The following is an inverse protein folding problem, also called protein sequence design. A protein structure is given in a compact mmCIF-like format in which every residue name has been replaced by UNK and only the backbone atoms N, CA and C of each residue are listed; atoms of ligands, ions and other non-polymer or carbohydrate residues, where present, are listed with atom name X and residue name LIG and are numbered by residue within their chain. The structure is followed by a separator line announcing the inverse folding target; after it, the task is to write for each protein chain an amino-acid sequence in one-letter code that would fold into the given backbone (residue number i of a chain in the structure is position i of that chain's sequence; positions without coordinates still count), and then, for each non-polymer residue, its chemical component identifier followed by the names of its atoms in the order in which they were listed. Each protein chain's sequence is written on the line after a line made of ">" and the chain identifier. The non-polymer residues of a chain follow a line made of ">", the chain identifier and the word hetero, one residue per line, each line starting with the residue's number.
data_IF_594861893443
#
_entry.id   IF_594861893443
#
_cell.length_a   1.000
_cell.length_b   1.000
_cell.length_c   1.000
_cell.angle_alpha   90.00
_cell.angle_beta   90.00
_cell.angle_gamma   90.00
#
_symmetry.space_group_name_H-M   'P 1'
#
loop_
_entity.id
_entity.type
_entity.pdbx_description
1 polymer ?
#
# COMPACT_ATOMS: atom_id res chain seq x y z
N UNK A 1 -6.23 9.42 5.47
CA UNK A 1 -6.03 10.53 4.04
C UNK A 1 -6.02 9.73 2.66
N UNK A 2 -5.37 8.45 2.87
CA UNK A 2 -5.13 7.64 1.72
C UNK A 2 -5.94 7.63 0.71
N UNK A 3 -7.89 7.32 0.93
CA UNK A 3 -8.75 7.50 0.05
C UNK A 3 -8.86 8.93 -0.73
N UNK A 4 -8.29 10.00 -0.06
CA UNK A 4 -8.62 11.39 -0.20
C UNK A 4 -7.59 11.70 -1.91
N UNK A 5 -6.72 11.00 -1.71
CA UNK A 5 -5.46 11.33 -2.61
C UNK A 5 -5.94 10.45 -3.98
N UNK A 6 -6.78 8.89 -3.89
CA UNK A 6 -6.85 7.86 -4.61
C UNK A 6 -7.70 8.61 -6.20
N UNK A 7 -7.72 8.26 -7.13
CA UNK A 7 -8.38 8.81 -8.48
C UNK A 7 -9.84 8.19 -8.51
N UNK A 8 -10.55 9.04 -8.91
CA UNK A 8 -12.15 8.95 -8.80
C UNK A 8 -12.20 7.32 -9.27
N UNK A 9 -13.87 7.05 -8.87
CA UNK A 9 -14.03 5.50 -9.15
C UNK A 9 -15.05 5.81 -10.52
N UNK A 10 -15.11 5.15 -11.53
CA UNK A 10 -15.66 5.14 -13.30
C UNK A 10 -16.92 4.72 -12.79
N UNK A 11 -17.97 4.72 -13.36
CA UNK A 11 -19.28 4.69 -13.30
C UNK A 11 -19.69 2.74 -13.11
N UNK A 12 -18.50 2.06 -13.99
CA UNK A 12 -18.86 0.65 -13.45
C UNK A 12 -18.39 -0.14 -12.31
N UNK A 13 -17.22 0.48 -11.74
CA UNK A 13 -16.64 0.74 -10.61
C UNK A 13 -18.01 0.69 -8.93
N UNK A 14 -18.13 2.16 -9.20
CA UNK A 14 -19.49 2.55 -8.26
C UNK A 14 -21.02 1.45 -8.33
N UNK A 15 -21.03 1.21 -9.93
CA UNK A 15 -22.13 -0.17 -10.00
C UNK A 15 -21.92 -1.01 -9.22
N UNK A 16 -20.76 -2.02 -9.63
CA UNK A 16 -19.37 -3.51 -9.07
C UNK A 16 -19.82 -3.13 -7.38
N UNK A 17 -19.36 -1.74 -6.63
CA UNK A 17 -19.64 -1.57 -5.64
C UNK A 17 -21.09 -1.51 -4.89
N UNK A 18 -21.90 -0.92 -5.31
CA UNK A 18 -23.71 -0.62 -4.65
C UNK A 18 -23.81 -1.92 -5.24
N UNK A 19 -23.74 -2.99 -5.86
CA UNK A 19 -24.11 -4.46 -5.65
C UNK A 19 -24.04 -5.06 -4.04
N UNK A 20 -21.81 -4.97 -4.28
CA UNK A 20 -21.62 -5.32 -2.44
C UNK A 20 -22.06 -5.10 -1.75
N UNK A 21 -22.50 -3.75 -1.34
CA UNK A 21 -23.29 -2.84 -0.57
C UNK A 21 -24.61 -3.16 -0.27
N UNK A 22 -25.25 -3.14 -1.59
CA UNK A 22 -26.85 -3.82 -1.51
C UNK A 22 -27.22 -5.23 -0.88
N UNK A 23 -26.10 -6.09 -1.43
CA UNK A 23 -26.37 -8.02 -0.86
C UNK A 23 -25.47 -7.60 0.51
N UNK A 24 -25.03 -6.69 1.26
CA UNK A 24 -24.59 -6.88 2.27
C UNK A 24 -25.56 -5.74 3.25
N UNK A 25 -26.63 -5.67 2.59
CA UNK A 25 -27.82 -4.54 3.62
C UNK A 25 -27.35 -3.35 3.78
N UNK A 26 -26.45 -3.01 3.80
CA UNK A 26 -25.49 -1.27 3.98
C UNK A 26 -25.23 -0.29 2.70
N UNK A 27 -26.69 -0.70 1.66
CA UNK A 27 -26.70 0.49 0.89
C UNK A 27 -26.90 1.56 1.21
N UNK A 28 -28.04 1.62 2.09
CA UNK A 28 -28.77 3.10 2.80
C UNK A 28 -27.70 3.71 3.96
N UNK A 29 -26.64 3.34 4.33
CA UNK A 29 -25.76 3.66 5.29
C UNK A 29 -24.86 4.25 4.45
N UNK A 30 -24.46 4.28 3.27
CA UNK A 30 -23.50 5.11 2.65
C UNK A 30 -24.06 6.03 0.99
N UNK A 31 -23.71 7.11 1.60
CA UNK A 31 -24.50 8.18 0.74
C UNK A 31 -24.13 8.24 -0.59
N UNK A 32 -22.48 7.88 -0.42
CA UNK A 32 -21.54 8.62 -2.19
C UNK A 32 -21.24 7.50 -2.26
N UNK A 33 -21.53 6.82 -3.71
CA UNK A 33 -20.52 5.57 -4.48
C UNK A 33 -19.56 6.15 -5.00
N UNK A 34 -19.14 7.21 -5.04
CA UNK A 34 -18.50 8.04 -5.64
C UNK A 34 -16.70 8.06 -5.25
N UNK A 35 -16.69 7.58 -3.86
CA UNK A 35 -15.57 7.81 -3.04
C UNK A 35 -15.68 6.02 -3.09
N UNK A 36 -14.35 6.21 -2.95
CA UNK A 36 -13.28 4.64 -3.00
C UNK A 36 -13.59 4.42 -1.41
N UNK A 37 -13.88 3.13 -0.76
CA UNK A 37 -14.32 2.73 0.44
C UNK A 37 -12.56 2.65 0.76
N UNK A 38 -13.23 2.62 2.35
CA UNK A 38 -11.69 2.99 3.38
C UNK A 38 -12.12 2.35 3.96
N UNK A 39 -11.84 0.98 4.49
CA UNK A 39 -12.32 -0.02 5.67
C UNK A 39 -10.78 -0.25 6.80
N UNK A 40 -11.11 -0.72 8.10
CA UNK A 40 -10.34 -0.48 9.03
C UNK A 40 -10.60 -1.53 10.31
N UNK A 41 -11.05 -3.10 9.47
CA UNK A 41 -11.41 -4.04 11.01
C UNK A 41 -10.36 -3.98 12.00
N UNK A 42 -10.68 -4.23 12.98
CA UNK A 42 -10.25 -4.23 14.36
C UNK A 42 -9.67 -5.43 14.39
N UNK A 43 -7.98 -5.74 14.77
CA UNK A 43 -7.63 -7.22 15.01
C UNK A 43 -8.35 -8.48 15.50
N UNK A 44 -9.31 -7.77 16.46
CA UNK A 44 -9.88 -9.34 16.97
C UNK A 44 -11.14 -9.53 15.96
N UNK A 45 -11.05 -9.02 15.01
CA UNK A 45 -12.09 -9.43 13.59
C UNK A 45 -11.89 -11.12 13.47
N UNK A 46 -13.27 -11.45 13.43
CA UNK A 46 -13.19 -13.08 12.87
C UNK A 46 -12.91 -13.20 11.69
N UNK A 47 -13.03 -14.61 10.92
CA UNK A 47 -12.76 -15.08 9.58
C UNK A 47 -13.88 -14.47 8.97
N UNK A 48 -14.95 -14.91 9.62
CA UNK A 48 -16.33 -14.87 8.56
C UNK A 48 -16.36 -13.64 8.25
N UNK A 49 -16.12 -12.48 9.05
CA UNK A 49 -16.44 -11.24 9.38
C UNK A 49 -15.60 -10.17 8.16
N UNK A 50 -14.27 -11.00 8.49
CA UNK A 50 -13.08 -10.68 7.33
C UNK A 50 -13.08 -10.72 5.88
N UNK A 51 -13.80 -12.44 5.11
CA UNK A 51 -14.06 -12.81 4.29
C UNK A 51 -15.26 -12.54 3.41
N UNK A 52 -15.91 -12.79 4.71
CA UNK A 52 -17.75 -13.05 4.15
C UNK A 52 -17.92 -14.89 4.93
N UNK A 53 -19.29 -14.66 4.72
CA UNK A 53 -19.65 -16.08 4.88
C UNK A 53 -21.12 -15.99 5.54
N UNK A 54 -21.15 -17.12 7.17
CA UNK A 54 -22.62 -17.21 7.54
C UNK A 54 -23.49 -17.64 7.05
N UNK A 55 -24.74 -17.60 7.87
CA UNK A 55 -26.29 -18.45 7.14
C UNK A 55 -26.17 -18.22 6.24
N UNK A 56 -26.39 -16.85 6.22
CA UNK A 56 -26.84 -16.31 4.44
C UNK A 56 -25.37 -15.49 4.28
N UNK A 57 -25.21 -15.96 2.49
CA UNK A 57 -23.97 -15.48 2.49
C UNK A 57 -23.51 -14.09 2.57
N UNK A 58 -22.92 -13.56 3.50
CA UNK A 58 -23.11 -12.03 3.69
C UNK A 58 -21.61 -11.70 2.74
N UNK A 59 -21.39 -10.76 2.47
CA UNK A 59 -19.47 -9.91 1.97
C UNK A 59 -18.96 -9.36 3.35
N UNK A 60 -18.15 -9.95 3.39
CA UNK A 60 -16.94 -9.32 4.76
C UNK A 60 -16.62 -7.99 4.52
N UNK A 61 -15.72 -7.64 5.20
CA UNK A 61 -14.75 -6.11 5.13
C UNK A 61 -14.42 -6.44 3.53
N UNK A 62 -13.86 -7.50 3.29
CA UNK A 62 -12.76 -7.47 1.97
C UNK A 62 -13.18 -6.73 0.83
N UNK A 63 -14.76 -7.74 0.64
CA UNK A 63 -15.66 -7.44 -0.20
C UNK A 63 -15.98 -6.29 -0.54
N UNK A 64 -16.78 -5.63 1.04
CA UNK A 64 -16.70 -4.10 1.59
C UNK A 64 -15.83 -3.01 1.37
N UNK A 65 -14.24 -3.47 1.06
CA UNK A 65 -13.30 -2.83 0.72
C UNK A 65 -12.51 -2.83 -0.90
N UNK A 66 -13.41 -3.43 -1.65
CA UNK A 66 -13.65 -4.00 -3.26
C UNK A 66 -13.79 -2.07 -3.98
N UNK A 67 -12.14 -1.66 -4.67
CA UNK A 67 -11.92 -0.79 -5.71
C UNK A 67 -11.73 0.41 -4.37
N UNK A 68 -11.40 0.10 -3.28
CA UNK A 68 -10.89 0.98 -2.24
C UNK A 68 -9.34 0.16 -1.62
N UNK A 69 -9.62 0.28 0.11
CA UNK A 69 -8.48 0.31 0.94
C UNK A 69 -8.94 -0.55 1.96
N UNK A 70 -8.42 -1.72 2.25
CA UNK A 70 -8.27 -2.21 3.22
C UNK A 70 -7.32 -2.15 3.86
N UNK A 71 -6.78 -1.39 4.93
CA UNK A 71 -6.42 -0.68 6.52
C UNK A 71 -6.61 -2.08 7.65
N UNK A 72 -5.02 -2.60 7.54
CA UNK A 72 -5.08 -3.50 8.98
C UNK A 72 -4.18 -2.95 9.94
N UNK A 73 -4.41 -2.11 10.94
CA UNK A 73 -3.32 -1.62 11.77
C UNK A 73 -3.12 -2.43 13.05
N UNK A 74 -1.67 -2.68 12.97
CA UNK A 74 -1.05 -3.71 14.12
C UNK A 74 -1.20 -4.96 13.88
N UNK A 75 -0.85 -5.18 12.81
CA UNK A 75 -1.15 -6.68 11.74
C UNK A 75 -0.26 -7.86 12.86
N UNK A 76 0.58 -7.98 13.61
CA UNK A 76 0.78 -8.67 14.20
C UNK A 76 -0.16 -8.82 15.19
N UNK A 77 -1.33 -8.37 15.58
CA UNK A 77 -1.84 -8.25 16.77
C UNK A 77 -2.98 -9.27 15.86
N UNK A 78 -3.23 -9.39 14.82
CA UNK A 78 -4.73 -10.09 14.00
C UNK A 78 -4.28 -11.72 14.56
N UNK A 79 -5.19 -12.58 14.49
CA UNK A 79 -5.18 -14.11 14.46
C UNK A 79 -4.43 -14.23 13.28
N UNK A 80 -3.40 -15.21 13.01
CA UNK A 80 -2.92 -15.65 11.85
C UNK A 80 -3.19 -16.11 10.51
N UNK A 81 -4.17 -16.92 10.91
CA UNK A 81 -5.41 -17.82 10.12
C UNK A 81 -6.48 -16.90 9.55
N UNK A 82 -6.68 -15.75 10.24
CA UNK A 82 -7.36 -15.00 9.77
C UNK A 82 -6.25 -13.83 8.26
N UNK A 83 -5.87 -13.55 8.95
CA UNK A 83 -4.66 -13.15 8.05
C UNK A 83 -4.36 -13.82 7.06
N UNK A 84 -3.88 -15.03 7.19
CA UNK A 84 -4.15 -16.05 5.94
C UNK A 84 -5.22 -16.35 4.74
N UNK A 85 -6.03 -15.77 5.28
CA UNK A 85 -7.45 -15.74 4.15
C UNK A 85 -7.18 -14.46 3.34
N UNK A 86 -6.53 -13.78 3.48
CA UNK A 86 -6.08 -12.44 2.40
C UNK A 86 -5.33 -13.09 1.30
N UNK A 87 -4.52 -13.82 1.24
CA UNK A 87 -3.68 -14.28 0.59
C UNK A 87 -4.61 -14.68 -0.83
N UNK A 88 -5.43 -15.67 -0.94
CA UNK A 88 -6.15 -15.62 -2.22
C UNK A 88 -6.90 -14.70 -2.69
N UNK A 89 -7.62 -13.33 -1.95
CA UNK A 89 -8.12 -12.36 -2.49
C UNK A 89 -6.87 -11.57 -2.56
N UNK A 90 -5.94 -11.51 -2.50
CA UNK A 90 -4.99 -10.43 -2.60
C UNK A 90 -4.36 -11.13 -4.46
N UNK A 91 -4.37 -12.37 -4.44
CA UNK A 91 -3.82 -12.97 -5.84
C UNK A 91 -5.06 -12.87 -6.88
N UNK A 92 -6.28 -13.52 -6.86
CA UNK A 92 -6.82 -13.16 -7.96
C UNK A 92 -8.18 -12.06 -8.13
N UNK A 93 -8.29 -10.82 -7.00
CA UNK A 93 -9.17 -10.26 -6.75
C UNK A 93 -10.37 -10.60 -6.33
N UNK A 94 -10.44 -11.83 -5.84
CA UNK A 94 -12.26 -12.00 -5.93
C UNK A 94 -12.11 -13.09 -4.32
N UNK A 95 -13.33 -13.49 -4.07
CA UNK A 95 -13.82 -14.72 -2.74
C UNK A 95 -14.34 -15.71 -3.24
N UNK A 96 -14.41 -16.61 -2.88
CA UNK A 96 -15.12 -17.88 -3.62
C UNK A 96 -15.61 -18.27 -2.00
N UNK A 97 -16.67 -18.08 -1.76
CA UNK A 97 -17.50 -18.88 -0.24
C UNK A 97 -18.61 -19.80 -0.84
N UNK A 98 -17.06 -21.33 -0.40
CA UNK A 98 -17.97 -22.51 -0.61
C UNK A 98 -19.41 -23.29 0.06
N UNK A 99 -20.68 -23.52 0.02
CA UNK A 99 -21.58 -24.19 1.01
C UNK A 99 -22.35 -25.37 0.19
N UNK A 100 -23.09 -26.00 1.35
CA UNK A 100 -23.99 -27.04 0.92
C UNK A 100 -24.44 -26.79 -0.12
N UNK A 101 -25.06 -25.77 -0.07
CA UNK A 101 -26.56 -25.05 -0.90
C UNK A 101 -25.75 -24.12 -2.43
N UNK A 102 -24.80 -24.09 -2.41
CA UNK A 102 -23.96 -24.08 -3.25
C UNK A 102 -22.34 -22.97 -3.39
N UNK A 103 -22.04 -22.20 -4.28
CA UNK A 103 -20.76 -21.64 -4.09
C UNK A 103 -21.13 -20.05 -4.42
N UNK A 104 -20.63 -19.22 -3.85
CA UNK A 104 -20.89 -17.53 -4.00
C UNK A 104 -19.45 -17.23 -4.58
N UNK A 105 -19.28 -15.93 -5.22
CA UNK A 105 -18.01 -15.35 -6.12
C UNK A 105 -18.05 -14.09 -5.40
N UNK A 106 -17.60 -13.33 -4.74
CA UNK A 106 -17.93 -11.65 -4.83
C UNK A 106 -16.52 -10.97 -4.93
N UNK A 107 -16.62 -10.18 -5.50
CA UNK A 107 -15.14 -9.15 -5.83
C UNK A 107 -14.54 -8.70 -4.77
N UNK A 108 -13.35 -8.62 -4.51
CA UNK A 108 -12.31 -8.28 -3.50
C UNK A 108 -10.97 -7.66 -4.18
N UNK A 109 -11.49 -6.38 -5.00
CA UNK A 109 -10.45 -6.16 -5.48
C UNK A 109 -9.95 -5.04 -4.71
N UNK A 110 -8.90 -4.77 -3.95
CA UNK A 110 -8.53 -3.68 -3.01
C UNK A 110 -7.14 -3.48 -2.92
N UNK A 111 -6.73 -2.54 -2.73
CA UNK A 111 -5.59 -1.74 -2.05
C UNK A 111 -5.16 -2.56 -0.71
N UNK A 112 -4.53 -3.37 -0.40
CA UNK A 112 -4.10 -3.74 1.01
C UNK A 112 -3.17 -2.70 1.32
N UNK A 113 -3.26 -1.77 2.77
CA UNK A 113 -2.41 -0.77 3.47
C UNK A 113 -2.47 -1.63 5.01
N UNK A 114 -0.98 -1.57 5.39
CA UNK A 114 -1.05 -2.52 6.82
C UNK A 114 0.26 -1.50 7.40
N UNK A 115 -0.40 -1.30 8.64
CA UNK A 115 0.70 -1.09 9.99
C UNK A 115 1.19 -2.32 10.91
N UNK A 116 2.60 -2.17 10.84
CA UNK A 116 3.26 -2.96 12.11
C UNK A 116 4.38 -2.51 13.06
N UNK A 117 4.07 -2.41 14.43
CA UNK A 117 4.79 -2.12 15.16
C UNK A 117 6.20 -2.86 14.68
N UNK A 118 7.68 -2.42 15.21
CA UNK A 118 8.71 -3.11 15.17
C UNK A 118 8.90 -4.02 16.13
N UNK A 119 8.30 -3.79 16.77
CA UNK A 119 8.47 -5.07 18.50
C UNK A 119 7.28 -5.08 19.18
N UNK A 120 7.17 -5.89 20.17
CA UNK A 120 5.48 -5.67 21.09
C UNK A 120 5.77 -4.69 21.84
N UNK A 121 6.84 -4.13 22.25
CA UNK A 121 6.47 -2.65 23.17
C UNK A 121 6.63 -1.59 22.44
N UNK A 122 7.19 -1.81 20.90
CA UNK A 122 7.27 -0.24 19.84
C UNK A 122 8.24 0.68 20.03
N UNK A 123 9.21 0.06 21.01
CA UNK A 123 10.09 0.97 20.98
C UNK A 123 11.64 0.62 20.14
N UNK A 124 11.49 -0.79 19.27
CA UNK A 124 13.16 -1.27 18.50
C UNK A 124 13.34 -0.17 17.28
N UNK A 125 14.18 0.34 17.13
CA UNK A 125 15.20 -0.23 17.45
C UNK A 125 16.15 0.63 18.86
N UNK A 126 15.53 1.32 18.83
CA UNK A 126 16.12 2.51 20.22
C UNK A 126 16.30 1.26 21.38
N UNK A 127 17.15 1.06 21.97
CA UNK A 127 17.97 0.26 23.01
C UNK A 127 17.72 0.91 24.26
N UNK A 128 17.85 2.05 24.47
CA UNK A 128 17.52 2.67 25.94
C UNK A 128 16.22 2.63 26.60
N UNK A 129 15.01 2.38 25.17
CA UNK A 129 13.55 2.16 25.79
C UNK A 129 12.88 1.00 25.76
N UNK A 130 13.73 0.35 24.42
CA UNK A 130 13.14 -1.06 23.72
C UNK A 130 13.86 -2.28 24.79
N UNK A 131 13.26 -3.40 25.39
CA UNK A 131 13.86 -4.40 26.76
C UNK A 131 13.31 -5.86 25.57
N UNK A 132 12.97 -6.20 24.30
CA UNK A 132 12.75 -6.67 23.85
C UNK A 132 14.23 -7.50 23.45
N UNK A 133 14.34 -8.67 23.33
CA UNK A 133 15.73 -9.07 23.06
C UNK A 133 15.16 -9.51 20.90
N UNK A 134 16.33 -10.09 20.36
CA UNK A 134 16.72 -10.14 19.18
C UNK A 134 15.71 -11.28 18.84
N UNK A 135 15.12 -12.04 19.82
CA UNK A 135 14.32 -13.30 19.89
C UNK A 135 12.61 -12.71 19.75
N UNK A 136 12.54 -11.58 20.63
CA UNK A 136 11.08 -11.50 20.39
C UNK A 136 11.17 -10.36 19.47
N UNK A 137 11.90 -9.84 19.33
CA UNK A 137 11.78 -9.05 17.96
C UNK A 137 11.23 -10.22 16.39
N UNK A 138 12.55 -11.30 16.28
CA UNK A 138 12.36 -12.37 15.57
C UNK A 138 10.68 -12.66 15.73
N UNK A 139 10.54 -13.26 17.01
CA UNK A 139 8.65 -14.13 17.15
C UNK A 139 7.43 -13.32 16.81
N UNK A 140 7.85 -11.52 17.21
CA UNK A 140 6.86 -10.45 16.83
C UNK A 140 6.42 -10.48 15.37
N UNK A 141 7.58 -10.57 14.18
CA UNK A 141 7.09 -10.25 12.96
C UNK A 141 7.14 -11.59 12.55
N UNK A 142 7.31 -12.85 12.97
CA UNK A 142 6.97 -14.51 12.66
C UNK A 142 5.36 -14.96 12.58
N UNK A 143 5.06 -13.50 13.41
CA UNK A 143 3.63 -13.95 13.43
C UNK A 143 2.79 -13.57 11.69
N UNK A 144 3.69 -12.43 10.76
CA UNK A 144 3.26 -13.02 9.39
C UNK A 144 3.75 -13.71 8.63
N UNK A 145 3.10 -14.40 8.05
CA UNK A 145 3.47 -15.65 7.07
C UNK A 145 3.93 -14.89 5.96
N UNK A 146 5.09 -15.62 5.62
CA UNK A 146 6.12 -15.00 4.33
C UNK A 146 5.40 -15.09 2.77
N UNK A 147 4.14 -15.60 3.05
CA UNK A 147 3.66 -15.99 1.44
C UNK A 147 2.13 -14.05 1.77
N UNK A 148 2.13 -13.87 2.62
CA UNK A 148 1.63 -12.45 3.03
C UNK A 148 2.47 -11.32 2.45
N UNK A 149 3.54 -11.57 3.45
CA UNK A 149 4.46 -10.52 2.82
C UNK A 149 4.99 -10.60 1.14
N UNK A 150 5.09 -11.42 0.65
CA UNK A 150 5.13 -11.36 -0.67
C UNK A 150 4.19 -11.03 -1.64
N UNK A 151 3.33 -10.40 -1.24
CA UNK A 151 2.22 -9.78 -1.49
C UNK A 151 2.04 -7.85 -1.10
N UNK A 152 3.33 -7.45 -0.47
CA UNK A 152 3.13 -6.06 0.25
C UNK A 152 4.18 -5.68 -0.90
N UNK A 153 4.40 -4.91 -2.18
CA UNK A 153 5.07 -4.25 -3.06
C UNK A 153 5.57 -3.51 -2.38
N UNK A 154 5.31 -2.44 -1.92
CA UNK A 154 6.07 -1.40 -0.74
C UNK A 154 5.92 -1.10 0.77
N UNK A 155 7.07 -1.22 1.51
CA UNK A 155 7.60 -1.21 3.06
C UNK A 155 8.49 0.02 3.13
N UNK A 156 7.80 0.85 3.44
CA UNK A 156 8.71 2.31 4.33
C UNK A 156 8.57 1.95 5.96
N UNK A 157 9.99 2.15 6.02
CA UNK A 157 10.27 2.20 7.52
C UNK A 157 10.08 3.53 8.31
N UNK A 158 8.80 3.92 9.12
CA UNK A 158 8.89 5.40 9.54
C UNK A 158 9.92 5.56 10.61
N UNK A 159 10.41 6.36 10.98
CA UNK A 159 11.06 7.22 12.17
C UNK A 159 9.93 8.04 13.52
N UNK A 160 10.50 7.52 14.31
CA UNK A 160 9.71 8.74 15.41
C UNK A 160 9.61 9.82 15.57
N UNK A 161 8.93 10.73 15.06
CA UNK A 161 9.01 12.54 14.67
C UNK A 161 8.92 12.70 16.55
N UNK A 162 10.07 13.53 16.65
CA UNK A 162 10.61 14.32 18.09
C UNK A 162 9.31 15.27 18.11
N UNK A 163 9.25 15.28 19.84
CA UNK A 163 8.21 16.25 19.59
C UNK A 163 8.41 18.13 19.52
N UNK A 164 9.36 18.62 19.67
CA UNK A 164 9.93 19.22 18.92
C UNK A 164 9.50 19.31 17.54
N UNK A 165 9.81 18.56 16.79
CA UNK A 165 9.37 18.30 15.25
C UNK A 165 8.40 18.68 14.98
N UNK A 166 7.16 17.88 16.19
CA UNK A 166 6.07 17.87 16.20
C UNK A 166 5.10 19.41 16.41
N UNK A 167 5.90 20.68 16.98
CA UNK A 167 5.47 21.77 17.16
C UNK A 167 6.01 22.62 16.39
N UNK A 168 6.69 22.26 15.30
CA UNK A 168 7.11 23.32 14.21
C UNK A 168 8.53 24.36 14.94
N UNK A 169 9.19 24.00 15.24
CA UNK A 169 10.14 24.51 15.62
C UNK A 169 11.15 23.89 14.61
N UNK A 170 10.96 24.58 13.82
CA UNK A 170 12.60 24.16 12.48
C UNK A 170 13.53 24.28 12.77
N UNK A 171 14.11 22.77 13.47
CA UNK A 171 15.28 22.10 13.42
C UNK A 171 15.96 22.33 11.85
N UNK A 172 16.60 23.30 11.15
CA UNK A 172 17.19 23.55 10.49
C UNK A 172 17.57 22.30 9.63
N UNK A 173 17.53 21.51 8.46
CA UNK A 173 17.92 20.23 7.95
C UNK A 173 19.43 20.25 7.62
N UNK A 174 19.53 19.47 8.89
CA UNK A 174 20.84 18.61 8.77
C UNK A 174 21.02 17.68 7.85
N UNK A 175 21.60 18.40 6.86
CA UNK A 175 21.67 17.19 5.03
C UNK A 175 22.25 15.72 5.62
N UNK A 176 21.28 14.56 4.76
CA UNK A 176 21.59 13.52 5.11
C UNK A 176 22.87 13.12 4.60
N UNK A 177 24.38 13.44 5.30
CA UNK A 177 25.99 12.33 5.19
C UNK A 177 25.41 11.10 4.97
N UNK A 178 26.07 11.07 3.60
CA UNK A 178 25.89 9.87 3.16
C UNK A 178 27.36 9.57 3.56
N UNK A 179 27.28 8.43 5.08
CA UNK A 179 28.52 7.50 4.60
C UNK A 179 29.56 7.09 3.87
N UNK A 180 29.81 7.61 2.73
CA UNK A 180 30.78 6.90 2.27
C UNK A 180 32.17 6.08 2.72
N UNK A 181 32.25 4.92 3.11
CA UNK A 181 33.10 3.87 3.32
C UNK A 181 34.28 4.33 2.39
N UNK A 182 35.36 4.58 2.83
CA UNK A 182 36.72 4.57 2.59
C UNK A 182 37.02 3.15 2.00
N UNK A 183 37.22 2.77 1.05
CA UNK A 183 38.52 2.16 0.97
C UNK A 183 39.61 2.98 0.33
N UNK A 184 40.44 2.96 1.15
CA UNK A 184 41.95 3.27 0.29
C UNK A 184 42.34 1.98 -0.20
N UNK A 185 42.55 2.26 -1.73
CA UNK A 185 44.62 2.43 -1.96
C UNK A 185 44.46 2.02 -3.67
N UNK A 186 45.18 2.79 -4.14
CA UNK A 186 46.35 2.60 -5.36
C UNK A 186 45.77 3.04 -6.60
N UNK A 187 46.63 4.19 -7.13
CA UNK A 187 47.63 3.17 -8.60
C UNK A 187 47.13 4.35 -9.91
N UNK A 188 47.81 5.27 -10.09
CA UNK A 188 48.50 5.62 -11.12
C UNK A 188 47.03 6.16 -12.53
N UNK A 189 47.46 6.97 -12.84
CA UNK A 189 47.52 7.56 -14.50
C UNK A 189 47.05 7.32 -15.22
N UNK A 190 46.25 8.60 -16.13
CA UNK A 190 45.46 8.51 -17.20
C UNK A 190 44.84 9.84 -17.62
N UNK A 191 45.60 11.24 -17.89
CA UNK A 191 44.54 12.05 -18.79
C UNK A 191 44.26 11.43 -19.96
N UNK A 192 42.71 11.73 -19.82
CA UNK A 192 42.00 11.58 -21.19
C UNK A 192 41.39 12.60 -21.12
N UNK A 193 41.51 13.38 -22.58
CA UNK A 193 40.48 14.84 -23.17
C UNK A 193 39.22 14.35 -23.11
N UNK A 194 38.30 15.65 -22.44
CA UNK A 194 37.07 16.12 -23.01
C UNK A 194 36.81 15.63 -24.73
N UNK A 195 35.94 15.38 -24.80
CA UNK A 195 34.79 15.70 -26.21
C UNK A 195 33.51 16.26 -26.04
N UNK A 196 33.77 17.98 -26.04
CA UNK A 196 32.29 18.48 -27.00
C UNK A 196 31.66 17.87 -27.78
N UNK A 197 30.79 17.09 -27.49
CA UNK A 197 29.22 17.31 -28.66
C UNK A 197 28.09 16.46 -28.00
N UNK A 198 27.51 17.70 -26.59
CA UNK A 198 26.56 17.42 -25.96
C UNK A 198 25.52 18.41 -26.90
N UNK A 199 24.71 16.76 -27.64
CA UNK A 199 23.51 16.80 -28.03
C UNK A 199 22.19 17.73 -27.93
N UNK A 200 21.63 18.63 -27.76
CA UNK A 200 20.19 19.05 -27.01
C UNK A 200 19.27 18.14 -26.76
N UNK A 201 19.37 17.57 -25.83
CA UNK A 201 18.04 17.01 -25.27
C UNK A 201 17.00 18.42 -24.72
N UNK A 202 16.03 17.93 -25.36
CA UNK A 202 14.76 18.71 -25.08
C UNK A 202 14.54 18.79 -23.92
N UNK A 203 14.43 19.90 -22.82
CA UNK A 203 13.77 19.45 -21.60
C UNK A 203 12.55 19.08 -21.14
N UNK A 204 11.73 18.27 -21.42
CA UNK A 204 11.03 17.54 -20.91
C UNK A 204 10.86 17.26 -19.23
N UNK A 205 11.51 16.99 -18.34
CA UNK A 205 11.84 16.36 -17.39
C UNK A 205 12.41 17.64 -16.19
N UNK A 206 11.97 18.81 -16.68
CA UNK A 206 12.07 19.78 -15.94
C UNK A 206 10.98 20.12 -14.34
N UNK A 207 9.94 19.38 -14.54
CA UNK A 207 9.20 19.34 -13.35
C UNK A 207 8.60 18.62 -12.07
N UNK A 208 9.47 17.88 -12.41
CA UNK A 208 10.13 16.26 -10.86
C UNK A 208 10.54 16.86 -9.49
N UNK A 209 11.19 17.90 -10.05
CA UNK A 209 11.73 18.45 -8.69
C UNK A 209 10.95 19.50 -7.65
N UNK A 210 10.49 19.94 -8.96
CA UNK A 210 9.62 21.20 -7.84
C UNK A 210 8.17 20.92 -7.49
N UNK A 211 7.75 19.76 -7.83
CA UNK A 211 6.12 19.28 -6.87
C UNK A 211 6.73 18.50 -5.75
N UNK A 212 7.78 18.78 -5.15
CA UNK A 212 8.50 17.74 -3.68
C UNK A 212 7.98 19.14 -2.59
N UNK A 213 7.75 20.29 -3.00
CA UNK A 213 7.29 21.14 -1.92
C UNK A 213 6.43 20.97 -1.38
N UNK A 214 5.12 20.62 -1.54
CA UNK A 214 4.51 20.61 -0.48
C UNK A 214 3.65 19.15 -0.94
N UNK A 215 3.37 18.65 0.12
CA UNK A 215 2.69 17.23 0.20
C UNK A 215 1.50 17.07 1.08
N UNK A 216 0.58 18.41 0.45
CA UNK A 216 -0.66 18.48 0.99
C UNK A 216 -1.53 17.20 -0.48
N UNK A 217 -2.66 16.96 0.61
CA UNK A 217 -3.51 15.73 -0.31
C UNK A 217 -4.04 16.35 -1.65
N UNK A 218 -3.92 17.52 -2.10
CA UNK A 218 -4.58 18.26 -3.22
C UNK A 218 -3.66 17.67 -4.29
N UNK A 219 -2.14 18.24 -3.96
CA UNK A 219 -0.96 18.55 -5.01
C UNK A 219 -0.27 16.30 -5.16
N UNK A 220 -0.83 15.75 -4.16
CA UNK A 220 -0.54 14.44 -4.13
C UNK A 220 -1.40 13.78 -5.02
N UNK A 221 -3.07 13.98 -4.80
CA UNK A 221 -4.04 13.60 -5.96
C UNK A 221 -3.80 14.05 -7.17
N UNK A 222 -3.09 15.23 -7.50
CA UNK A 222 -2.75 15.64 -8.77
C UNK A 222 -2.18 14.52 -9.65
N UNK A 223 -0.82 14.03 -8.93
CA UNK A 223 0.49 13.08 -9.08
C UNK A 223 -0.23 12.08 -9.27
N UNK A 224 -0.92 11.26 -8.38
CA UNK A 224 -1.99 10.08 -8.79
C UNK A 224 -2.60 9.87 -9.80
N UNK A 225 -3.53 11.15 -10.30
CA UNK A 225 -4.31 11.05 -11.29
C UNK A 225 -3.52 11.02 -12.37
N UNK A 226 -2.35 12.15 -12.69
CA UNK A 226 -1.84 11.91 -13.81
C UNK A 226 -0.92 10.50 -14.04
N UNK A 227 -0.40 9.57 -12.83
CA UNK A 227 -0.22 8.43 -12.95
C UNK A 227 -1.12 7.36 -13.47
N UNK A 228 -2.34 7.50 -13.10
CA UNK A 228 -3.07 6.91 -13.06
C UNK A 228 -3.69 7.37 -14.40
N UNK A 229 -3.73 8.15 -14.94
CA UNK A 229 -4.21 8.05 -16.89
C UNK A 229 -3.22 7.54 -17.29
N UNK A 230 -1.64 7.47 -17.20
CA UNK A 230 -0.71 7.01 -17.61
C UNK A 230 -0.52 5.50 -18.20
N UNK A 231 -1.65 4.69 -16.85
CA UNK A 231 -1.28 3.50 -16.89
C UNK A 231 -2.92 2.94 -17.55
N UNK A 232 -3.53 3.90 -17.25
CA UNK A 232 -4.92 3.63 -18.48
C UNK A 232 -4.71 3.81 -20.06
N UNK A 233 -3.47 4.22 -20.05
CA UNK A 233 -3.71 4.77 -21.88
C UNK A 233 -2.45 3.13 -22.14
N UNK A 234 -1.64 3.27 -21.32
CA UNK A 234 -0.85 2.02 -21.68
C UNK A 234 -1.73 0.73 -21.26
N UNK A 235 -2.31 0.38 -20.32
CA UNK A 235 -2.67 -0.90 -20.56
C UNK A 235 -4.42 -0.89 -20.41
N UNK A 236 -5.16 0.26 -20.62
CA UNK A 236 -6.12 -0.20 -20.99
C UNK A 236 -7.24 0.27 -19.64
N UNK A 237 -8.36 0.56 -19.79
CA UNK A 237 -9.57 0.60 -19.05
C UNK A 237 -9.51 -0.13 -17.55
N UNK A 238 -9.40 0.57 -16.39
CA UNK A 238 -9.43 -0.57 -15.34
C UNK A 238 -8.56 -1.24 -15.24
N UNK A 239 -7.25 -1.53 -15.84
CA UNK A 239 -6.25 -2.05 -15.50
C UNK A 239 -4.84 -1.67 -14.86
N UNK A 240 -4.16 -1.60 -13.81
CA UNK A 240 -3.07 -1.97 -13.36
C UNK A 240 -1.86 -2.16 -13.39
N UNK A 241 -0.28 -1.80 -12.92
CA UNK A 241 0.86 -2.26 -13.42
C UNK A 241 0.80 -3.43 -12.46
N UNK A 242 0.24 -3.73 -11.26
CA UNK A 242 0.38 -4.80 -10.56
C UNK A 242 -0.59 -5.68 -11.25
N UNK A 243 -1.26 -5.90 -12.31
CA UNK A 243 -2.00 -6.82 -13.08
C UNK A 243 -1.18 -6.99 -14.31
N UNK A 244 0.11 -6.06 -14.86
CA UNK A 244 0.49 -6.71 -15.98
C UNK A 244 1.05 -7.91 -15.60
N UNK A 245 0.84 -8.99 -17.03
CA UNK A 245 1.40 -10.12 -17.09
C UNK A 245 2.88 -10.49 -17.74
N UNK A 246 3.24 -11.41 -17.41
CA UNK A 246 5.16 -11.29 -17.71
C UNK A 246 5.59 -10.75 -18.87
N UNK A 247 4.96 -10.56 -20.33
CA UNK A 247 4.73 -10.32 -21.49
C UNK A 247 4.69 -8.86 -21.87
N UNK A 248 3.83 -8.07 -20.64
CA UNK A 248 3.18 -6.99 -20.54
C UNK A 248 4.98 -6.19 -19.99
N UNK A 249 5.24 -6.72 -18.68
CA UNK A 249 5.86 -6.40 -18.22
C UNK A 249 7.43 -6.28 -19.14
N UNK A 250 7.48 -7.02 -20.36
CA UNK A 250 8.85 -7.45 -21.26
C UNK A 250 8.63 -5.98 -22.04
N UNK A 251 7.30 -5.43 -22.01
CA UNK A 251 7.45 -4.79 -23.33
C UNK A 251 7.69 -3.33 -22.40
N UNK A 252 7.29 -2.65 -21.27
CA UNK A 252 7.71 -1.43 -20.81
C UNK A 252 8.93 -2.07 -19.99
#
# INVERSE_FOLDING_TARGET
>A
RIPTIMPGMSKNEQLELACIYSIAGKLGGRPDMSVRPFRAPHHSITSAALIGGGRLVEPGEVSLASKGVLFLDELTRFDTRVVEQLREPLESGRIVINRITGSCELPADFMLATAINPCACGFYPDRTRCRCTTWDVNKHYGRISRPILDRIDISISLQRVSFDELIGKNVASEGIKGERRMDEKTGAGGRRKADENAGKRTDEDGDMQTVIGNFDSSNMRKIVERVWRVQQERLGEGRYNSRMTNDEIKKY
#
